data_IF_843876038722
#
_entry.id   IF_843876038722
#
_cell.length_a   1.000
_cell.length_b   1.000
_cell.length_c   1.000
_cell.angle_alpha   90.00
_cell.angle_beta   90.00
_cell.angle_gamma   90.00
#
_symmetry.space_group_name_H-M   'P 1'
#
loop_
_entity.id
_entity.type
_entity.pdbx_description
1 polymer ?
#
# COMPACT_ATOMS: atom_id res chain seq x y z
N UNK A 1 17.49 11.96 -8.50
CA UNK A 1 16.21 11.89 -8.93
C UNK A 1 14.97 12.37 -7.89
N UNK A 2 15.23 12.51 -6.89
CA UNK A 2 14.44 12.81 -5.90
C UNK A 2 14.03 14.71 -5.86
N UNK A 3 15.08 14.83 -6.28
CA UNK A 3 15.40 16.88 -5.99
C UNK A 3 14.12 17.02 -7.50
N UNK A 4 14.14 16.81 -8.56
CA UNK A 4 13.10 16.61 -9.39
C UNK A 4 11.98 15.78 -9.65
N UNK A 5 11.73 15.09 -8.72
CA UNK A 5 10.03 14.40 -7.76
C UNK A 5 9.96 15.74 -7.17
N UNK A 6 10.40 16.02 -6.42
CA UNK A 6 9.81 17.24 -5.82
C UNK A 6 9.56 18.61 -6.07
N UNK A 7 10.09 18.81 -7.29
CA UNK A 7 9.93 19.71 -8.63
C UNK A 7 8.82 19.50 -8.97
N UNK A 8 8.25 18.39 -9.49
CA UNK A 8 7.23 18.07 -10.36
C UNK A 8 5.85 17.45 -9.69
N UNK A 9 6.05 17.45 -8.38
CA UNK A 9 4.58 17.12 -7.49
C UNK A 9 4.78 18.45 -6.40
N UNK A 10 3.53 18.99 -5.93
CA UNK A 10 3.61 19.27 -4.45
C UNK A 10 3.07 18.70 -3.33
N UNK A 11 3.17 17.11 -3.85
CA UNK A 11 3.06 16.88 -2.34
C UNK A 11 3.42 16.91 -1.32
N UNK A 12 3.26 17.00 0.33
CA UNK A 12 4.19 16.96 1.23
C UNK A 12 5.23 16.08 1.36
N UNK A 13 4.13 14.81 1.13
CA UNK A 13 4.64 13.25 1.26
C UNK A 13 5.14 13.04 0.15
N UNK A 14 6.51 12.10 0.07
CA UNK A 14 7.20 10.87 -1.51
C UNK A 14 7.41 10.42 -0.83
N UNK A 15 6.86 9.38 -1.23
CA UNK A 15 6.76 7.53 -0.88
C UNK A 15 8.03 7.34 -2.12
N UNK A 16 8.98 6.34 -1.29
CA UNK A 16 10.68 5.89 -1.26
C UNK A 16 10.24 4.55 -1.80
N UNK A 17 9.48 3.27 -1.29
CA UNK A 17 9.22 2.17 -1.70
C UNK A 17 10.28 1.91 -0.35
N UNK A 18 10.82 0.72 -0.26
CA UNK A 18 11.89 0.03 0.76
C UNK A 18 11.04 -1.28 1.11
N UNK A 19 10.55 -1.95 0.10
CA UNK A 19 9.84 -3.40 0.49
C UNK A 19 10.56 -3.82 -0.72
N UNK A 20 10.82 -5.41 -0.09
CA UNK A 20 11.02 -6.58 -0.92
C UNK A 20 13.02 -6.43 -1.70
N UNK A 21 13.56 -5.72 -0.38
CA UNK A 21 14.96 -5.47 -1.16
C UNK A 21 16.08 -6.69 -0.87
N UNK A 22 16.49 -7.18 -1.69
CA UNK A 22 17.45 -8.05 -2.15
C UNK A 22 18.88 -7.48 -1.94
N UNK A 23 19.19 -7.99 -0.50
CA UNK A 23 20.64 -7.76 -0.11
C UNK A 23 21.61 -8.33 -0.62
N UNK A 24 21.13 -9.47 -0.99
CA UNK A 24 22.67 -10.68 -1.24
C UNK A 24 23.35 -10.00 -2.24
N UNK A 25 23.17 -9.56 -3.41
CA UNK A 25 24.03 -9.02 -4.50
C UNK A 25 25.16 -7.90 -3.74
N UNK A 26 24.63 -7.05 -3.00
CA UNK A 26 25.52 -6.45 -2.53
C UNK A 26 26.29 -6.94 -1.20
N UNK A 27 25.85 -7.71 -0.10
CA UNK A 27 26.49 -8.75 0.43
C UNK A 27 27.97 -8.73 -0.11
N UNK A 28 27.50 -9.71 -1.61
CA UNK A 28 28.61 -10.37 -2.09
C UNK A 28 29.55 -9.74 -3.19
N UNK A 29 29.25 -8.17 -2.95
CA UNK A 29 30.48 -7.22 -3.33
C UNK A 29 31.73 -6.80 -2.66
N UNK A 30 32.30 -7.72 -2.43
CA UNK A 30 33.19 -7.34 -1.14
C UNK A 30 33.92 -6.25 -1.58
N UNK A 31 33.95 -5.65 -2.74
CA UNK A 31 34.38 -3.88 -2.93
C UNK A 31 33.37 -3.37 -2.05
N UNK A 32 32.17 -2.99 -2.60
CA UNK A 32 31.25 -2.45 -1.86
C UNK A 32 31.05 -2.30 -0.57
N UNK A 33 31.17 -3.40 0.14
CA UNK A 33 31.25 -3.44 1.70
C UNK A 33 32.71 -3.39 2.42
N UNK A 34 33.86 -3.31 1.84
CA UNK A 34 34.83 -3.07 1.91
C UNK A 34 34.80 -1.51 2.34
N UNK A 35 34.11 -0.30 1.13
CA UNK A 35 33.97 0.84 1.20
C UNK A 35 32.84 1.26 1.95
N UNK A 36 31.94 0.90 2.35
CA UNK A 36 30.67 1.11 3.57
C UNK A 36 31.29 0.32 4.64
N UNK A 37 32.62 0.02 5.09
CA UNK A 37 32.78 -0.39 5.96
C UNK A 37 33.28 1.16 7.19
N UNK A 38 33.27 1.68 7.17
CA UNK A 38 33.70 3.38 7.70
C UNK A 38 32.24 3.67 8.53
N UNK A 39 31.49 3.35 7.60
CA UNK A 39 29.68 3.77 7.52
C UNK A 39 28.70 3.16 9.03
N UNK A 40 29.71 1.83 9.45
CA UNK A 40 29.14 1.02 10.48
C UNK A 40 28.60 0.46 9.34
N UNK A 41 28.51 -0.08 8.49
CA UNK A 41 27.75 -1.43 7.56
C UNK A 41 27.87 -2.66 7.67
N UNK A 42 27.49 -3.68 8.08
CA UNK A 42 27.70 -4.80 8.71
C UNK A 42 27.28 -5.90 7.78
N UNK A 43 26.16 -5.55 7.07
CA UNK A 43 25.11 -5.96 5.96
C UNK A 43 24.21 -5.28 4.57
N UNK A 44 23.81 -5.95 3.95
CA UNK A 44 22.51 -5.09 3.35
C UNK A 44 21.44 -4.05 3.73
N UNK A 45 21.78 -4.57 5.06
CA UNK A 45 20.03 -4.08 5.70
C UNK A 45 20.46 -2.51 6.04
N UNK A 46 22.09 -2.74 6.47
CA UNK A 46 22.43 -1.31 6.71
C UNK A 46 22.61 -0.18 5.55
N UNK A 47 23.05 -1.14 3.89
CA UNK A 47 23.30 0.06 3.21
C UNK A 47 21.36 0.42 2.86
N UNK A 48 20.94 -0.32 2.78
CA UNK A 48 19.54 0.04 2.62
C UNK A 48 18.82 1.37 3.93
N UNK A 49 19.46 1.34 5.59
CA UNK A 49 19.09 1.93 6.10
C UNK A 49 19.65 3.24 5.63
N UNK A 50 20.79 3.49 5.53
CA UNK A 50 21.93 4.73 5.17
C UNK A 50 21.36 5.23 3.79
N UNK A 51 21.07 4.29 2.43
CA UNK A 51 20.46 5.04 1.75
C UNK A 51 18.92 5.61 1.84
N UNK A 52 17.81 4.69 2.65
CA UNK A 52 16.65 5.43 3.12
C UNK A 52 16.74 7.17 4.09
N UNK A 53 17.74 6.76 4.98
CA UNK A 53 18.36 7.95 5.92
C UNK A 53 18.96 9.14 5.05
N UNK A 54 19.44 8.29 3.72
CA UNK A 54 19.72 9.48 3.15
C UNK A 54 18.71 10.47 1.80
N UNK A 55 17.60 9.34 1.63
CA UNK A 55 16.27 10.00 1.17
C UNK A 55 15.52 11.12 1.96
N UNK A 56 15.81 10.31 2.95
CA UNK A 56 15.10 11.33 4.16
C UNK A 56 15.83 12.88 4.00
N UNK A 57 17.01 12.63 4.24
CA UNK A 57 17.56 14.14 4.26
C UNK A 57 17.59 14.87 2.91
N UNK A 58 17.73 14.60 1.50
CA UNK A 58 17.38 14.52 0.64
C UNK A 58 15.85 15.80 0.75
N UNK A 59 15.06 14.80 0.99
CA UNK A 59 13.48 15.11 1.19
C UNK A 59 13.06 16.59 1.57
N UNK A 60 14.07 16.43 3.16
CA UNK A 60 13.90 17.34 4.40
C UNK A 60 14.31 18.79 3.71
N UNK A 61 15.64 18.86 2.96
CA UNK A 61 15.89 19.76 2.07
C UNK A 61 14.35 21.08 1.15
N UNK A 62 14.23 19.91 0.70
CA UNK A 62 12.44 20.63 0.51
C UNK A 62 10.88 21.04 1.24
N UNK A 63 11.13 20.61 1.91
CA UNK A 63 10.26 20.60 3.07
C UNK A 63 9.29 19.46 2.88
N UNK A 64 9.87 18.12 2.55
CA UNK A 64 9.07 16.94 1.67
C UNK A 64 9.13 16.13 3.17
N UNK A 65 8.63 15.18 2.93
CA UNK A 65 8.25 14.08 4.15
C UNK A 65 8.41 12.61 3.51
N UNK A 66 9.03 11.84 4.21
CA UNK A 66 9.52 10.46 3.65
C UNK A 66 8.54 9.36 3.67
N UNK A 67 7.93 8.78 2.82
CA UNK A 67 6.88 7.80 2.80
C UNK A 67 7.80 6.38 2.54
N UNK A 68 7.41 5.37 2.76
CA UNK A 68 7.99 4.01 2.44
C UNK A 68 6.91 2.96 3.35
N UNK A 69 7.26 1.69 2.35
CA UNK A 69 6.50 0.35 2.81
C UNK A 69 6.77 -0.07 4.57
N UNK A 70 6.07 -0.53 4.92
CA UNK A 70 6.55 -1.03 6.78
C UNK A 70 7.32 -1.81 6.80
N UNK A 71 8.43 -2.48 5.52
CA UNK A 71 9.31 -3.05 6.30
C UNK A 71 10.59 -1.98 6.18
N UNK A 72 10.17 -0.51 5.86
CA UNK A 72 11.49 0.29 6.40
C UNK A 72 12.02 0.80 8.04
N UNK A 73 10.62 0.37 8.66
CA UNK A 73 10.78 0.54 10.57
C UNK A 73 11.48 -0.54 10.85
N UNK A 74 11.35 -1.70 10.14
CA UNK A 74 12.79 -2.84 10.85
C UNK A 74 13.95 -2.89 10.32
N UNK A 75 14.11 -1.45 8.59
CA UNK A 75 15.37 -1.66 8.55
C UNK A 75 16.57 -0.15 9.01
N UNK A 76 15.94 0.68 9.10
CA UNK A 76 15.97 2.25 9.31
C UNK A 76 16.14 1.95 10.91
N UNK A 77 15.26 1.71 11.40
CA UNK A 77 15.10 1.68 13.16
C UNK A 77 14.69 3.29 13.74
N UNK A 78 15.42 3.50 14.55
CA UNK A 78 15.91 5.05 14.88
C UNK A 78 16.18 5.92 13.81
N UNK A 79 17.09 5.66 12.92
CA UNK A 79 17.15 6.77 11.98
C UNK A 79 16.20 6.80 10.72
N UNK A 80 15.15 6.24 11.25
CA UNK A 80 13.91 6.70 10.48
C UNK A 80 13.27 7.93 11.25
N UNK A 81 13.05 8.89 10.72
CA UNK A 81 12.51 10.69 10.74
C UNK A 81 10.96 10.26 11.51
N UNK A 82 10.92 10.75 12.79
CA UNK A 82 10.11 10.13 13.50
C UNK A 82 8.47 10.82 12.56
N UNK A 83 9.07 11.56 11.56
CA UNK A 83 7.54 11.99 10.83
C UNK A 83 7.22 11.13 9.37
N UNK A 84 8.10 10.21 9.27
CA UNK A 84 7.96 9.76 8.24
C UNK A 84 6.51 8.83 8.30
N UNK A 85 5.80 8.40 7.08
CA UNK A 85 4.81 7.85 6.94
C UNK A 85 4.95 6.21 6.47
N UNK A 86 4.04 5.72 6.99
CA UNK A 86 4.48 4.38 6.56
C UNK A 86 3.02 3.46 6.75
N UNK A 87 3.53 2.55 5.49
CA UNK A 87 2.10 2.15 4.73
C UNK A 87 2.41 0.51 5.15
N UNK A 88 1.52 0.18 5.62
CA UNK A 88 1.10 -1.33 6.02
C UNK A 88 0.77 -2.21 5.05
N UNK A 89 1.36 -2.60 4.73
CA UNK A 89 1.20 -3.86 3.43
C UNK A 89 0.74 -4.79 3.98
N UNK A 90 2.03 -5.68 4.46
CA UNK A 90 2.49 -7.16 4.63
C UNK A 90 1.45 -7.60 5.18
N UNK A 91 0.77 -9.23 4.70
CA UNK A 91 -0.09 -9.85 4.98
C UNK A 91 -0.54 -10.23 6.16
N UNK A 92 -1.07 -10.95 6.58
CA UNK A 92 -1.60 -11.59 8.05
C UNK A 92 -1.60 -10.37 8.90
N UNK A 93 -1.59 -8.84 9.09
CA UNK A 93 -1.59 -7.92 9.77
C UNK A 93 -0.31 -7.76 10.10
N UNK A 94 0.82 -8.58 9.63
CA UNK A 94 2.16 -7.87 9.65
C UNK A 94 2.23 -6.49 9.50
N UNK A 95 2.05 -6.03 8.03
CA UNK A 95 2.17 -4.45 8.19
C UNK A 95 1.80 -3.55 9.10
N UNK A 96 0.80 -3.88 9.07
CA UNK A 96 -0.57 -2.79 10.51
C UNK A 96 0.52 -3.29 11.48
N UNK A 97 1.14 -4.04 12.08
CA UNK A 97 1.50 -4.02 13.37
C UNK A 97 2.77 -3.61 13.31
N UNK A 98 3.47 -4.18 12.80
CA UNK A 98 5.27 -3.22 12.61
C UNK A 98 4.71 -1.42 12.34
N UNK A 99 3.97 -1.30 11.31
CA UNK A 99 3.48 0.12 11.22
C UNK A 99 3.15 0.77 12.65
N UNK A 100 2.63 0.44 13.52
CA UNK A 100 1.41 0.86 14.52
C UNK A 100 2.73 0.82 15.93
N UNK A 101 3.74 -0.20 15.82
CA UNK A 101 4.81 -0.59 16.82
C UNK A 101 6.09 0.54 16.34
N UNK A 102 5.72 1.30 15.05
CA UNK A 102 6.89 2.35 15.10
C UNK A 102 6.33 3.78 15.33
N UNK A 103 5.01 3.85 16.12
CA UNK A 103 4.79 5.17 16.45
C UNK A 103 4.58 6.56 15.87
N UNK A 104 4.36 5.91 14.75
CA UNK A 104 4.74 7.55 13.30
C UNK A 104 3.36 6.84 12.54
N UNK A 105 2.74 8.09 12.45
CA UNK A 105 1.54 7.94 11.29
C UNK A 105 1.73 6.91 10.37
N UNK A 106 0.12 6.41 10.22
CA UNK A 106 0.72 5.03 9.10
C UNK A 106 -0.89 5.42 8.39
N UNK A 107 -0.98 4.61 7.23
CA UNK A 107 -1.82 3.79 6.03
C UNK A 107 -1.63 2.86 6.23
N UNK A 108 -3.11 1.84 6.24
CA UNK A 108 -3.68 0.74 6.22
C UNK A 108 -3.53 0.44 4.63
N UNK A 109 -2.81 -0.28 4.37
CA UNK A 109 -2.55 -1.09 2.96
C UNK A 109 -2.36 -2.79 2.76
N UNK A 110 -3.09 -3.32 3.72
CA UNK A 110 -3.12 -4.74 3.86
C UNK A 110 -3.70 -5.42 2.71
N UNK A 111 -2.42 -6.39 1.83
CA UNK A 111 -2.72 -7.09 0.50
C UNK A 111 -3.59 -8.11 0.97
N UNK A 112 -4.35 -8.53 2.24
CA UNK A 112 -5.82 -9.40 2.05
C UNK A 112 -6.56 -9.33 1.79
N UNK A 113 -6.61 -7.92 1.78
CA UNK A 113 -8.16 -7.31 2.04
C UNK A 113 -7.92 -5.97 1.12
N UNK A 114 -7.00 -5.52 0.72
CA UNK A 114 -6.86 -3.90 -0.16
C UNK A 114 -5.97 -4.17 -1.36
N UNK A 115 -5.56 -5.40 -2.04
CA UNK A 115 -4.63 -5.58 -3.13
C UNK A 115 -5.59 -5.61 -3.98
N UNK A 116 -6.16 -4.66 -4.90
CA UNK A 116 -7.33 -4.96 -6.16
C UNK A 116 -7.04 -5.90 -7.20
N UNK A 117 -5.64 -6.01 -7.59
CA UNK A 117 -5.16 -6.75 -8.25
C UNK A 117 -5.42 -8.58 -8.20
N UNK A 118 -5.35 -8.66 -6.77
CA UNK A 118 -6.29 -10.28 -6.76
C UNK A 118 -7.91 -10.42 -7.01
N UNK A 119 -8.09 -11.93 -6.90
CA UNK A 119 -9.45 -12.35 -8.15
C UNK A 119 -10.38 -11.62 -6.89
N UNK A 120 -11.65 -11.57 -7.27
CA UNK A 120 -12.65 -11.05 -7.01
C UNK A 120 -13.99 -12.51 -6.12
N UNK A 121 -13.14 -13.41 -7.05
CA UNK A 121 -14.14 -14.83 -6.96
C UNK A 121 -13.25 -15.78 -7.21
N UNK A 122 -14.05 -17.15 -7.57
CA UNK A 122 -13.57 -18.08 -7.55
C UNK A 122 -12.83 -17.81 -9.07
N UNK A 123 -11.53 -18.81 -9.36
CA UNK A 123 -10.62 -18.82 -10.30
C UNK A 123 -11.28 -18.86 -11.79
N UNK A 124 -12.51 -20.00 -11.90
CA UNK A 124 -12.47 -20.41 -13.01
C UNK A 124 -13.73 -19.11 -13.91
N UNK A 125 -14.25 -18.71 -12.84
CA UNK A 125 -15.35 -17.80 -12.93
C UNK A 125 -14.27 -15.78 -13.39
N UNK A 126 -13.24 -16.04 -12.94
CA UNK A 126 -12.65 -14.43 -12.45
C UNK A 126 -11.72 -14.46 -13.94
N UNK A 127 -11.62 -13.01 -14.75
CA UNK A 127 -10.39 -12.95 -15.42
C UNK A 127 -8.96 -13.05 -14.98
N UNK A 128 -8.24 -13.26 -15.98
CA UNK A 128 -6.79 -13.21 -15.23
C UNK A 128 -6.23 -11.83 -14.05
N UNK A 129 -5.63 -12.74 -12.96
CA UNK A 129 -5.59 -11.76 -12.05
C UNK A 129 -4.15 -12.26 -10.98
N UNK A 130 -3.81 -11.44 -10.09
CA UNK A 130 -3.15 -12.07 -8.95
C UNK A 130 -3.83 -13.20 -7.52
N UNK A 131 -2.81 -14.29 -8.24
CA UNK A 131 -3.76 -14.72 -6.67
C UNK A 131 -4.45 -14.77 -5.77
N UNK A 132 -5.72 -15.25 -4.85
CA UNK A 132 -6.06 -14.75 -3.63
C UNK A 132 -7.35 -14.27 -3.75
N UNK A 133 -7.99 -14.10 -2.91
CA UNK A 133 -9.75 -14.40 -3.25
C UNK A 133 -9.90 -12.89 -2.47
N UNK A 134 -10.53 -11.58 -2.74
CA UNK A 134 -10.75 -10.51 -2.32
C UNK A 134 -12.10 -10.14 -2.78
N UNK A 135 -13.47 -10.64 -2.19
CA UNK A 135 -14.44 -10.26 -2.19
C UNK A 135 -14.94 -9.24 -1.97
N UNK A 136 -16.01 -7.78 -2.26
CA UNK A 136 -17.00 -6.96 -1.91
C UNK A 136 -17.63 -7.03 -0.68
N UNK A 137 -17.90 -8.47 -0.20
CA UNK A 137 -18.78 -9.33 1.32
C UNK A 137 -17.39 -8.61 1.85
N UNK A 138 -16.21 -9.54 1.82
CA UNK A 138 -15.21 -9.44 2.52
C UNK A 138 -14.43 -8.16 2.77
N UNK A 139 -14.32 -7.17 1.99
CA UNK A 139 -13.80 -5.84 2.58
C UNK A 139 -14.50 -5.11 3.24
N UNK A 140 -16.54 -5.49 3.00
CA UNK A 140 -17.37 -4.54 3.98
C UNK A 140 -17.25 -5.28 5.32
N UNK A 141 -16.93 -6.74 5.40
CA UNK A 141 -17.19 -7.33 6.70
C UNK A 141 -15.70 -6.95 7.51
N UNK A 142 -14.55 -6.85 6.94
CA UNK A 142 -13.38 -6.91 7.82
C UNK A 142 -12.37 -5.55 7.76
N UNK A 143 -12.67 -4.87 6.75
CA UNK A 143 -11.79 -3.69 6.78
C UNK A 143 -12.51 -2.96 7.64
N UNK A 144 -13.53 -2.36 8.16
CA UNK A 144 -13.96 -1.82 9.53
C UNK A 144 -12.91 -2.01 10.38
N UNK A 145 -12.97 -3.09 10.65
CA UNK A 145 -12.29 -3.50 12.27
C UNK A 145 -10.67 -3.18 12.18
N UNK A 146 -10.51 -2.94 11.29
CA UNK A 146 -8.87 -2.89 10.40
C UNK A 146 -8.40 -1.77 10.96
N UNK A 147 -9.33 -0.48 10.18
CA UNK A 147 -9.54 1.09 10.72
C UNK A 147 -9.59 1.91 12.29
N UNK A 148 -8.94 0.72 13.21
CA UNK A 148 -8.93 1.37 14.52
C UNK A 148 -7.07 1.09 14.54
N UNK A 149 -6.94 2.16 15.66
CA UNK A 149 -5.68 2.50 15.95
C UNK A 149 -4.77 3.64 15.72
N UNK A 150 -3.87 4.03 17.07
CA UNK A 150 -3.33 5.35 17.47
C UNK A 150 -2.60 5.71 15.84
N UNK A 151 -2.52 7.06 15.58
CA UNK A 151 -1.88 7.39 14.41
C UNK A 151 -2.11 6.93 12.98
N UNK A 152 -3.25 5.90 12.79
CA UNK A 152 -3.74 5.79 11.59
C UNK A 152 -4.43 6.89 11.00
N UNK A 153 -4.26 7.47 9.66
CA UNK A 153 -5.01 8.50 8.89
C UNK A 153 -5.62 8.41 7.63
N UNK A 154 -5.64 6.82 7.49
CA UNK A 154 -6.56 5.93 6.35
C UNK A 154 -6.16 4.67 5.98
N UNK A 155 -6.99 4.66 4.47
CA UNK A 155 -6.29 3.54 3.74
C UNK A 155 -6.27 3.75 2.50
N UNK A 156 -5.30 2.52 2.15
CA UNK A 156 -5.09 2.60 0.43
C UNK A 156 -5.14 0.98 0.17
N UNK A 157 -6.07 1.13 -1.19
CA UNK A 157 -6.29 -0.30 -2.14
C UNK A 157 -5.12 -0.20 -3.00
N UNK A 158 -4.36 -1.14 -3.45
CA UNK A 158 -3.80 -1.00 -4.51
C UNK A 158 -4.16 -1.89 -5.95
N UNK A 159 -3.76 -1.38 -6.69
CA UNK A 159 -3.93 -2.13 -8.38
C UNK A 159 -2.88 -2.45 -9.06
N UNK A 160 -1.87 -3.78 -8.59
CA UNK A 160 -0.88 -3.77 -9.48
C UNK A 160 -1.18 -4.10 -10.68
N UNK A 161 -0.41 -4.02 -11.72
CA UNK A 161 -0.11 -3.97 -13.35
C UNK A 161 0.30 -5.52 -13.59
N UNK A 162 1.03 -5.91 -13.18
CA UNK A 162 1.17 -7.57 -13.84
C UNK A 162 0.41 -8.12 -14.13
N UNK A 163 -1.05 -8.34 -13.70
CA UNK A 163 -1.86 -8.97 -14.56
C UNK A 163 -2.92 -8.09 -15.17
N UNK A 164 -3.09 -7.11 -14.83
CA UNK A 164 -4.11 -5.46 -15.28
C UNK A 164 -3.16 -5.16 -16.82
N UNK A 165 -3.67 -5.29 -17.70
CA UNK A 165 -2.98 -5.52 -18.54
C UNK A 165 -3.69 -4.50 -20.27
N UNK A 166 -5.04 -4.41 -19.81
CA UNK A 166 -6.04 -3.41 -19.91
C UNK A 166 -6.60 -2.65 -19.33
N UNK A 167 -7.25 -1.41 -19.77
CA UNK A 167 -8.10 -0.50 -18.66
C UNK A 167 -9.33 -1.52 -18.19
N UNK A 168 -9.84 -2.05 -18.91
CA UNK A 168 -10.86 -2.83 -18.90
C UNK A 168 -11.06 -3.68 -18.22
N UNK A 169 -9.47 -4.58 -18.06
CA UNK A 169 -9.42 -5.44 -16.94
C UNK A 169 -9.21 -4.66 -15.57
N UNK A 170 -8.41 -3.52 -15.40
CA UNK A 170 -8.67 -2.66 -14.31
C UNK A 170 -9.83 -2.48 -14.14
N UNK A 171 -10.71 -1.73 -14.86
CA UNK A 171 -11.88 -1.35 -14.01
C UNK A 171 -12.86 -2.15 -13.62
N UNK A 172 -12.51 -3.69 -14.52
CA UNK A 172 -13.42 -4.77 -14.16
C UNK A 172 -12.57 -5.31 -12.44
N UNK A 173 -11.57 -5.38 -11.86
CA UNK A 173 -10.75 -5.58 -10.87
C UNK A 173 -11.29 -4.80 -9.55
N UNK A 174 -11.20 -3.25 -10.42
CA UNK A 174 -11.35 -2.23 -9.17
C UNK A 174 -12.68 -2.35 -8.86
N UNK A 175 -13.82 -2.27 -9.44
CA UNK A 175 -15.46 -2.01 -8.93
C UNK A 175 -15.97 -3.52 -9.43
N UNK A 176 -16.73 -3.88 -8.51
CA UNK A 176 -17.07 -2.92 -7.34
C UNK A 176 -16.27 -2.42 -6.28
N UNK A 177 -15.25 -3.19 -5.68
CA UNK A 177 -14.81 -3.37 -4.92
C UNK A 177 -14.37 -1.99 -3.98
N UNK A 178 -13.44 -1.07 -4.85
CA UNK A 178 -13.31 0.24 -4.41
C UNK A 178 -14.18 1.39 -4.17
N UNK A 179 -15.50 1.03 -4.37
CA UNK A 179 -16.86 1.56 -3.87
C UNK A 179 -16.93 1.34 -2.26
N UNK A 180 -16.69 -0.19 -1.99
CA UNK A 180 -16.80 -0.30 -0.53
C UNK A 180 -15.83 0.05 0.24
N UNK A 181 -14.42 0.06 -0.28
CA UNK A 181 -12.86 0.52 0.20
C UNK A 181 -13.52 2.25 0.50
N UNK A 182 -13.91 2.82 -0.55
CA UNK A 182 -14.36 4.01 -0.25
C UNK A 182 -15.50 4.08 0.99
N UNK A 183 -16.41 3.53 1.15
CA UNK A 183 -17.34 3.86 1.92
C UNK A 183 -17.19 3.76 3.72
N UNK A 184 -16.13 2.63 3.15
CA UNK A 184 -15.26 2.20 4.94
C UNK A 184 -14.16 3.07 5.16
N UNK A 185 -13.48 3.86 4.04
CA UNK A 185 -12.57 4.87 4.45
C UNK A 185 -13.54 6.10 4.72
N UNK A 186 -14.59 6.40 4.73
CA UNK A 186 -15.45 7.89 4.77
C UNK A 186 -15.96 7.25 6.08
N UNK A 187 -16.13 6.19 6.42
CA UNK A 187 -16.82 6.10 7.45
C UNK A 187 -16.18 5.22 9.15
N UNK A 188 -15.42 4.62 8.71
CA UNK A 188 -14.38 3.78 9.80
C UNK A 188 -15.56 2.76 10.01
N UNK A 189 -15.50 2.71 11.59
CA UNK A 189 -16.68 2.03 11.41
C UNK A 189 -17.96 1.57 11.57
N UNK A 190 -18.68 3.15 11.47
CA UNK A 190 -19.83 3.35 11.14
C UNK A 190 -20.15 3.12 9.64
N UNK A 191 -19.56 2.94 9.08
CA UNK A 191 -19.66 2.15 7.72
C UNK A 191 -20.64 1.48 7.44
N UNK A 192 -21.72 1.35 6.25
CA UNK A 192 -22.78 0.26 6.20
C UNK A 192 -22.60 -1.07 6.37
N UNK A 193 -23.03 -1.84 6.93
CA UNK A 193 -22.70 -3.09 6.71
C UNK A 193 -23.50 -3.70 5.92
N UNK A 194 -22.90 -5.00 5.31
CA UNK A 194 -22.77 -5.53 3.49
C UNK A 194 -24.34 -5.59 2.73
N UNK A 195 -25.56 -5.57 3.91
CA UNK A 195 -26.40 -5.51 3.59
C UNK A 195 -27.26 -4.78 3.24
N UNK A 196 -26.99 -3.79 3.38
CA UNK A 196 -27.42 -1.99 3.49
C UNK A 196 -26.72 -1.60 1.91
N UNK A 197 -25.74 -1.60 2.05
CA UNK A 197 -24.84 -1.30 0.85
C UNK A 197 -24.81 -1.85 0.03
N UNK A 198 -25.41 -2.90 -0.60
CA UNK A 198 -25.72 -3.87 -1.88
C UNK A 198 -26.13 -3.39 -2.31
N UNK A 199 -27.45 -2.61 -2.17
CA UNK A 199 -28.12 -1.99 -3.36
C UNK A 199 -27.68 -0.68 -3.86
N UNK A 200 -27.24 -0.25 -2.73
CA UNK A 200 -26.39 1.28 -3.60
C UNK A 200 -25.49 1.22 -3.71
N UNK A 201 -24.30 0.03 -4.16
CA UNK A 201 -23.49 -0.58 -4.77
C UNK A 201 -24.34 -0.72 -6.22
N UNK A 202 -25.17 -1.69 -6.55
CA UNK A 202 -26.14 -2.29 -7.59
C UNK A 202 -25.76 -1.08 -8.34
N UNK A 203 -26.75 0.26 -8.10
CA UNK A 203 -27.01 1.20 -8.43
C UNK A 203 -25.95 2.26 -8.90
N UNK A 204 -25.04 1.77 -8.53
CA UNK A 204 -23.61 2.80 -9.26
C UNK A 204 -23.15 1.90 -10.04
N UNK A 205 -22.85 0.61 -9.58
CA UNK A 205 -22.63 -0.09 -10.74
C UNK A 205 -23.33 0.25 -11.96
N UNK A 206 -24.44 -0.14 -12.32
CA UNK A 206 -25.44 0.50 -13.45
C UNK A 206 -24.68 2.02 -13.90
N UNK A 207 -24.64 2.78 -12.90
CA UNK A 207 -24.54 4.25 -13.36
C UNK A 207 -22.96 4.16 -13.76
N UNK A 208 -21.77 3.05 -13.87
CA UNK A 208 -20.57 3.42 -14.36
C UNK A 208 -20.64 2.31 -15.61
N UNK A 209 -21.54 1.61 -15.11
CA UNK A 209 -21.75 0.30 -16.37
C UNK A 209 -22.39 1.67 -17.94
N UNK A 210 -23.26 2.26 -17.77
CA UNK A 210 -24.11 3.76 -18.44
C UNK A 210 -22.88 4.13 -19.34
N UNK A 211 -22.22 4.84 -18.14
CA UNK A 211 -20.64 5.84 -18.67
C UNK A 211 -19.71 4.93 -19.65
N UNK A 212 -19.88 3.34 -20.15
CA UNK A 212 -19.17 2.62 -20.56
C UNK A 212 -17.82 1.84 -19.53
N UNK A 213 -17.96 1.96 -18.31
CA UNK A 213 -17.01 1.28 -17.96
C UNK A 213 -17.21 0.04 -16.96
N UNK A 214 -16.68 -0.57 -17.55
CA UNK A 214 -16.86 -2.15 -16.97
C UNK A 214 -16.65 -2.70 -16.03
N UNK A 215 -17.87 -3.25 -15.36
CA UNK A 215 -17.54 -3.56 -14.20
C UNK A 215 -17.72 -5.07 -13.44
N UNK A 216 -17.33 -5.46 -12.41
CA UNK A 216 -17.66 -6.86 -11.93
C UNK A 216 -18.76 -6.75 -11.52
N UNK A 217 -19.88 -7.74 -11.69
CA UNK A 217 -21.08 -8.47 -11.24
C UNK A 217 -20.75 -8.37 -9.08
N UNK A 218 -21.61 -8.07 -8.31
CA UNK A 218 -21.62 -8.23 -6.85
C UNK A 218 -21.72 -9.49 -6.71
N UNK A 219 -22.67 -10.84 -7.94
CA UNK A 219 -22.66 -11.66 -7.51
C UNK A 219 -21.79 -12.69 -8.64
#
# INVERSE_FOLDING_TARGET
ALSRVCELFDSPVIHVGGDECRWEEWEADEALMERMHDQDVTNGADIQRLFLSHCAAVLATFGRRLAGWDEIVGMAGKDLPADALVLGWRENGLGARDARASGRQWVQCDADLLYLNRLAGAIEEEPTGMNGIITPQRISEELPSLLNGERLIGVQAAAWSEFLTTPDLLFYHLFPRLLIVAEVAWHGEAALPWSEITPLVEEEIMTLQSAGIPCRPLT
#
